data_IF_156477919332
#
_entry.id   IF_156477919332
#
_cell.length_a   1.000
_cell.length_b   1.000
_cell.length_c   1.000
_cell.angle_alpha   90.00
_cell.angle_beta   90.00
_cell.angle_gamma   90.00
#
_symmetry.space_group_name_H-M   'P 1'
#
loop_
_entity.id
_entity.type
_entity.pdbx_description
1 polymer ?
2 water ?
#
# COMPACT_ATOMS: atom_id res chain seq x y z
N UNK A 23 -7.36 -9.47 15.11
CA UNK A 23 -7.48 -8.04 15.55
C UNK A 23 -7.65 -7.05 14.37
N UNK A 24 -7.74 -5.76 14.66
CA UNK A 24 -8.21 -4.81 13.65
C UNK A 24 -7.14 -4.59 12.61
N UNK A 25 -7.51 -3.87 11.54
CA UNK A 25 -6.63 -3.65 10.40
C UNK A 25 -6.68 -2.18 9.94
N UNK A 26 -5.49 -1.58 9.86
CA UNK A 26 -5.29 -0.20 9.47
C UNK A 26 -4.48 -0.16 8.19
N UNK A 27 -4.94 0.64 7.22
CA UNK A 27 -4.35 0.67 5.91
C UNK A 27 -4.23 2.11 5.48
N UNK A 28 -3.03 2.48 4.97
CA UNK A 28 -2.83 3.78 4.35
C UNK A 28 -2.19 3.51 3.00
N UNK A 29 -2.86 3.98 1.96
CA UNK A 29 -2.41 3.83 0.58
C UNK A 29 -1.99 5.19 0.07
N UNK A 30 -0.79 5.22 -0.55
CA UNK A 30 -0.14 6.43 -1.04
C UNK A 30 0.31 6.31 -2.49
N UNK A 31 0.48 7.48 -3.12
CA UNK A 31 1.27 7.60 -4.34
C UNK A 31 2.73 7.67 -3.92
N UNK A 32 3.48 6.64 -4.24
CA UNK A 32 4.91 6.64 -4.03
C UNK A 32 5.23 5.89 -2.77
N UNK A 33 6.40 5.29 -2.76
CA UNK A 33 6.87 4.48 -1.63
C UNK A 33 7.29 5.31 -0.43
N UNK A 34 8.00 6.40 -0.66
CA UNK A 34 8.58 7.17 0.45
C UNK A 34 7.48 7.65 1.41
N UNK A 35 6.38 8.15 0.84
CA UNK A 35 5.27 8.72 1.61
C UNK A 35 4.52 7.63 2.36
N UNK A 36 4.66 6.40 1.85
CA UNK A 36 4.17 5.20 2.49
C UNK A 36 5.02 4.81 3.68
N UNK A 37 6.32 4.90 3.52
CA UNK A 37 7.28 4.50 4.54
C UNK A 37 7.13 5.41 5.75
N UNK A 38 6.81 6.67 5.48
CA UNK A 38 6.45 7.62 6.50
C UNK A 38 5.12 7.30 7.20
N UNK A 39 4.09 7.01 6.40
CA UNK A 39 2.85 6.52 6.93
C UNK A 39 3.14 5.39 7.90
N UNK A 40 3.88 4.39 7.42
CA UNK A 40 4.18 3.20 8.22
C UNK A 40 4.90 3.53 9.51
N UNK A 41 6.01 4.28 9.38
CA UNK A 41 6.80 4.70 10.54
C UNK A 41 5.94 5.40 11.61
N UNK A 42 5.11 6.34 11.17
CA UNK A 42 4.35 7.16 12.08
C UNK A 42 3.21 6.33 12.72
N UNK A 43 2.71 5.35 11.99
CA UNK A 43 1.72 4.42 12.50
C UNK A 43 2.29 3.62 13.67
N UNK A 44 3.48 3.06 13.51
CA UNK A 44 4.03 2.15 14.51
C UNK A 44 4.49 2.91 15.77
N UNK A 45 4.99 4.10 15.54
CA UNK A 45 5.31 4.96 16.64
C UNK A 45 4.06 5.36 17.44
N UNK A 46 2.97 5.67 16.75
CA UNK A 46 1.84 6.38 17.38
C UNK A 46 0.97 5.51 18.26
N UNK A 47 1.02 4.21 18.08
CA UNK A 47 0.23 3.32 18.93
C UNK A 47 0.70 1.89 18.82
N UNK A 48 0.16 1.01 19.65
CA UNK A 48 0.62 -0.38 19.68
C UNK A 48 0.04 -1.23 18.55
N UNK A 49 0.69 -1.14 17.38
CA UNK A 49 0.35 -1.90 16.18
C UNK A 49 1.61 -2.57 15.65
N UNK A 50 1.49 -3.76 15.08
CA UNK A 50 2.61 -4.34 14.34
C UNK A 50 2.42 -4.20 12.83
N UNK A 51 3.49 -3.81 12.16
CA UNK A 51 3.47 -3.59 10.74
C UNK A 51 3.46 -4.95 10.06
N UNK A 52 2.44 -5.16 9.22
CA UNK A 52 2.27 -6.40 8.50
C UNK A 52 3.15 -6.38 7.25
N UNK A 53 2.99 -5.34 6.46
CA UNK A 53 3.78 -5.19 5.28
C UNK A 53 3.29 -4.02 4.48
N UNK A 54 3.78 -3.95 3.27
CA UNK A 54 3.31 -3.01 2.31
C UNK A 54 2.98 -3.80 1.08
N UNK A 55 2.35 -3.15 0.12
CA UNK A 55 2.01 -3.78 -1.15
C UNK A 55 1.70 -2.70 -2.17
N UNK A 56 2.22 -2.84 -3.39
CA UNK A 56 1.85 -1.91 -4.44
C UNK A 56 1.14 -2.63 -5.57
N UNK A 57 0.25 -1.89 -6.23
CA UNK A 57 -0.66 -2.42 -7.22
C UNK A 57 -0.45 -1.63 -8.52
N UNK A 58 0.78 -1.18 -8.70
CA UNK A 58 1.16 -0.34 -9.83
C UNK A 58 0.51 1.03 -9.76
N UNK A 59 0.90 1.88 -10.71
CA UNK A 59 0.35 3.22 -10.84
C UNK A 59 0.77 4.13 -9.67
N UNK A 60 1.85 3.76 -8.99
CA UNK A 60 2.38 4.56 -7.91
C UNK A 60 1.73 4.28 -6.58
N UNK A 61 0.73 3.39 -6.58
CA UNK A 61 -0.09 3.13 -5.41
C UNK A 61 0.55 2.06 -4.54
N UNK A 62 0.92 2.49 -3.32
CA UNK A 62 1.56 1.65 -2.33
C UNK A 62 0.79 1.71 -1.00
N UNK A 63 0.58 0.55 -0.37
CA UNK A 63 -0.26 0.48 0.85
C UNK A 63 0.54 -0.08 1.99
N UNK A 64 0.41 0.56 3.14
CA UNK A 64 0.98 0.10 4.37
C UNK A 64 -0.17 -0.39 5.26
N UNK A 65 0.04 -1.56 5.87
CA UNK A 65 -0.96 -2.28 6.62
C UNK A 65 -0.43 -2.65 7.96
N UNK A 66 -1.22 -2.37 9.01
CA UNK A 66 -0.85 -2.68 10.40
C UNK A 66 -2.01 -3.36 11.10
N UNK A 67 -1.72 -4.01 12.20
CA UNK A 67 -2.70 -4.79 12.93
C UNK A 67 -2.56 -4.48 14.43
N UNK A 68 -3.69 -4.38 15.12
CA UNK A 68 -3.71 -4.02 16.53
C UNK A 68 -5.14 -4.01 17.06
N UNK A 69 -5.33 -3.57 18.30
CA UNK A 69 -6.70 -3.35 18.79
C UNK A 69 -7.26 -2.15 18.06
N UNK A 70 -8.57 -2.02 18.05
CA UNK A 70 -9.19 -1.03 17.18
C UNK A 70 -8.84 0.41 17.55
N UNK A 71 -8.80 0.71 18.85
CA UNK A 71 -8.32 2.04 19.30
C UNK A 71 -6.88 2.38 18.95
N UNK A 72 -6.01 1.39 19.10
CA UNK A 72 -4.60 1.46 18.71
C UNK A 72 -4.39 1.63 17.21
N UNK A 73 -5.15 0.87 16.43
CA UNK A 73 -5.11 0.96 15.01
C UNK A 73 -5.71 2.28 14.51
N UNK A 74 -6.80 2.70 15.15
CA UNK A 74 -7.44 3.95 14.75
C UNK A 74 -6.47 5.12 14.93
N UNK A 75 -5.66 5.02 15.98
CA UNK A 75 -4.74 6.05 16.35
C UNK A 75 -3.52 6.11 15.47
N UNK A 76 -2.96 4.94 15.14
CA UNK A 76 -1.91 4.85 14.13
C UNK A 76 -2.36 5.50 12.82
N UNK A 77 -3.47 5.09 12.26
CA UNK A 77 -3.91 5.61 10.95
C UNK A 77 -4.10 7.14 10.94
N UNK A 78 -4.68 7.67 11.99
CA UNK A 78 -4.81 9.11 12.17
C UNK A 78 -3.46 9.76 12.08
N UNK A 79 -2.50 9.23 12.79
CA UNK A 79 -1.13 9.76 12.79
C UNK A 79 -0.35 9.40 11.52
N UNK A 80 -0.51 8.16 11.05
CA UNK A 80 0.06 7.74 9.79
C UNK A 80 -0.31 8.67 8.66
N UNK A 81 -1.59 9.01 8.58
CA UNK A 81 -2.12 9.88 7.49
C UNK A 81 -1.63 11.32 7.64
N UNK A 82 -1.68 11.84 8.86
CA UNK A 82 -1.18 13.19 9.16
C UNK A 82 0.22 13.48 8.60
N UNK A 83 1.12 12.55 8.89
CA UNK A 83 2.53 12.63 8.54
C UNK A 83 2.92 12.19 7.12
N UNK A 84 2.25 11.19 6.57
CA UNK A 84 2.47 10.84 5.15
C UNK A 84 2.03 12.00 4.26
N UNK A 85 0.86 12.57 4.56
CA UNK A 85 0.32 13.73 3.83
C UNK A 85 1.28 14.93 3.90
N UNK A 86 1.91 15.10 5.04
CA UNK A 86 2.94 16.10 5.24
C UNK A 86 3.94 16.13 4.08
N UNK A 87 4.32 14.96 3.57
CA UNK A 87 5.39 14.86 2.58
C UNK A 87 4.98 14.33 1.20
N UNK A 88 3.76 13.79 1.10
CA UNK A 88 3.32 13.08 -0.09
C UNK A 88 1.82 13.04 -0.17
N UNK A 89 1.31 12.13 -1.03
CA UNK A 89 -0.11 12.01 -1.25
C UNK A 89 -0.71 10.75 -0.65
N UNK A 90 -1.57 10.93 0.34
CA UNK A 90 -2.38 9.84 0.87
C UNK A 90 -3.63 9.67 -0.03
N UNK A 91 -3.75 8.48 -0.59
CA UNK A 91 -4.85 8.18 -1.51
C UNK A 91 -6.12 7.66 -0.78
N UNK A 92 -5.95 6.62 0.03
CA UNK A 92 -7.04 6.06 0.83
C UNK A 92 -6.43 5.73 2.17
N UNK A 93 -7.22 5.84 3.23
CA UNK A 93 -6.93 5.20 4.50
C UNK A 93 -8.19 4.49 5.01
N UNK A 94 -8.02 3.46 5.83
CA UNK A 94 -9.15 2.68 6.31
C UNK A 94 -8.82 1.98 7.61
N UNK A 95 -9.81 1.86 8.51
CA UNK A 95 -9.72 0.94 9.64
C UNK A 95 -10.81 -0.07 9.50
N UNK A 96 -10.46 -1.35 9.52
CA UNK A 96 -11.45 -2.41 9.65
C UNK A 96 -11.23 -2.96 11.02
N UNK A 97 -12.20 -2.75 11.90
CA UNK A 97 -12.09 -3.17 13.29
C UNK A 97 -12.10 -4.71 13.48
N UNK A 98 -12.79 -5.43 12.60
CA UNK A 98 -12.73 -6.90 12.60
C UNK A 98 -12.96 -7.40 11.20
N UNK A 99 -11.86 -7.61 10.44
CA UNK A 99 -11.97 -8.10 9.08
C UNK A 99 -12.49 -9.52 9.03
N UNK A 100 -13.29 -9.80 8.02
CA UNK A 100 -13.81 -11.13 7.89
C UNK A 100 -12.57 -12.01 7.95
N UNK A 101 -12.72 -13.22 8.47
CA UNK A 101 -11.56 -14.08 8.68
C UNK A 101 -10.82 -14.29 7.34
N UNK A 102 -11.55 -14.62 6.26
CA UNK A 102 -11.04 -14.65 4.87
C UNK A 102 -10.10 -13.52 4.52
N UNK A 103 -10.39 -12.30 4.98
CA UNK A 103 -9.51 -11.14 4.73
C UNK A 103 -8.22 -11.35 5.48
N UNK A 104 -8.32 -11.56 6.78
CA UNK A 104 -7.16 -11.76 7.65
C UNK A 104 -6.21 -12.86 7.14
N UNK A 105 -6.76 -13.85 6.44
CA UNK A 105 -5.96 -14.89 5.80
C UNK A 105 -5.16 -14.31 4.64
N UNK A 106 -5.81 -13.50 3.82
CA UNK A 106 -5.24 -12.99 2.59
C UNK A 106 -4.12 -11.96 2.83
N UNK A 107 -4.32 -11.07 3.80
CA UNK A 107 -3.32 -10.03 4.11
C UNK A 107 -2.07 -10.61 4.76
N UNK A 108 -2.24 -11.54 5.68
CA UNK A 108 -1.12 -12.19 6.37
C UNK A 108 -0.91 -13.62 5.86
N UNK B 23 -20.12 -22.99 -8.87
CA UNK B 23 -21.08 -21.94 -8.37
C UNK B 23 -20.75 -20.52 -8.91
N UNK B 24 -21.53 -19.53 -8.50
CA UNK B 24 -21.48 -18.25 -9.16
C UNK B 24 -20.22 -17.49 -8.78
N UNK B 25 -19.99 -16.37 -9.49
CA UNK B 25 -18.78 -15.59 -9.36
C UNK B 25 -19.11 -14.09 -9.29
N UNK B 26 -18.60 -13.46 -8.22
CA UNK B 26 -18.77 -12.05 -7.96
C UNK B 26 -17.42 -11.36 -7.99
N UNK B 27 -17.35 -10.24 -8.68
CA UNK B 27 -16.12 -9.54 -8.91
C UNK B 27 -16.37 -8.05 -8.68
N UNK B 28 -15.49 -7.42 -7.90
CA UNK B 28 -15.46 -5.97 -7.80
C UNK B 28 -14.04 -5.52 -8.08
N UNK B 29 -13.88 -4.65 -9.06
CA UNK B 29 -12.59 -4.11 -9.48
C UNK B 29 -12.55 -2.64 -9.11
N UNK B 30 -11.45 -2.27 -8.45
CA UNK B 30 -11.22 -0.93 -7.88
C UNK B 30 -9.90 -0.33 -8.31
N UNK B 31 -9.84 1.00 -8.22
CA UNK B 31 -8.60 1.75 -8.23
C UNK B 31 -8.06 1.71 -6.82
N UNK B 32 -6.97 1.00 -6.62
CA UNK B 32 -6.30 0.97 -5.35
C UNK B 32 -6.66 -0.26 -4.60
N UNK B 33 -5.73 -0.73 -3.79
CA UNK B 33 -5.92 -1.93 -2.99
C UNK B 33 -6.84 -1.74 -1.80
N UNK B 34 -6.71 -0.63 -1.09
CA UNK B 34 -7.48 -0.43 0.15
C UNK B 34 -9.00 -0.52 -0.10
N UNK B 35 -9.46 0.12 -1.19
CA UNK B 35 -10.88 0.16 -1.56
C UNK B 35 -11.38 -1.20 -2.00
N UNK B 36 -10.42 -2.02 -2.44
CA UNK B 36 -10.66 -3.42 -2.80
C UNK B 36 -10.81 -4.28 -1.56
N UNK B 37 -9.98 -4.05 -0.57
CA UNK B 37 -9.98 -4.81 0.67
C UNK B 37 -11.32 -4.63 1.38
N UNK B 38 -11.86 -3.41 1.25
CA UNK B 38 -13.15 -3.07 1.76
C UNK B 38 -14.25 -3.76 1.00
N UNK B 39 -14.20 -3.69 -0.32
CA UNK B 39 -15.08 -4.45 -1.15
C UNK B 39 -15.09 -5.87 -0.65
N UNK B 40 -13.90 -6.48 -0.56
CA UNK B 40 -13.79 -7.89 -0.16
C UNK B 40 -14.40 -8.18 1.19
N UNK B 41 -14.00 -7.40 2.19
CA UNK B 41 -14.52 -7.53 3.55
C UNK B 41 -16.05 -7.47 3.60
N UNK B 42 -16.62 -6.48 2.93
CA UNK B 42 -18.04 -6.24 2.99
C UNK B 42 -18.79 -7.35 2.23
N UNK B 43 -18.15 -7.88 1.18
CA UNK B 43 -18.72 -9.00 0.44
C UNK B 43 -18.86 -10.23 1.34
N UNK B 44 -17.80 -10.59 2.07
CA UNK B 44 -17.81 -11.83 2.84
C UNK B 44 -18.72 -11.72 4.06
N UNK B 45 -18.78 -10.54 4.62
CA UNK B 45 -19.72 -10.30 5.69
C UNK B 45 -21.18 -10.40 5.22
N UNK B 46 -21.47 -9.86 4.04
CA UNK B 46 -22.86 -9.62 3.64
C UNK B 46 -23.62 -10.85 3.22
N UNK B 47 -22.93 -11.91 2.84
CA UNK B 47 -23.60 -13.13 2.43
C UNK B 47 -22.65 -14.32 2.43
N UNK B 48 -23.18 -15.52 2.22
CA UNK B 48 -22.35 -16.73 2.30
C UNK B 48 -21.55 -16.97 1.02
N UNK B 49 -20.41 -16.28 0.93
CA UNK B 49 -19.46 -16.38 -0.18
C UNK B 49 -18.07 -16.63 0.39
N UNK B 50 -17.27 -17.41 -0.31
CA UNK B 50 -15.87 -17.54 0.03
C UNK B 50 -14.98 -16.68 -0.87
N UNK B 51 -14.02 -15.98 -0.27
CA UNK B 51 -13.12 -15.12 -1.00
C UNK B 51 -12.10 -16.01 -1.69
N UNK B 52 -12.03 -15.85 -3.01
CA UNK B 52 -11.11 -16.60 -3.85
C UNK B 52 -9.73 -15.95 -3.80
N UNK B 53 -9.71 -14.67 -4.10
CA UNK B 53 -8.49 -13.91 -4.03
C UNK B 53 -8.71 -12.53 -4.56
N UNK B 54 -7.59 -11.85 -4.81
CA UNK B 54 -7.58 -10.60 -5.49
C UNK B 54 -6.60 -10.74 -6.64
N UNK B 55 -6.58 -9.74 -7.52
CA UNK B 55 -5.63 -9.71 -8.62
C UNK B 55 -5.56 -8.28 -9.17
N UNK B 56 -4.35 -7.81 -9.44
CA UNK B 56 -4.21 -6.50 -10.08
C UNK B 56 -3.53 -6.63 -11.43
N UNK B 57 -3.90 -5.72 -12.32
CA UNK B 57 -3.51 -5.78 -13.72
C UNK B 57 -2.81 -4.47 -14.08
N UNK B 58 -2.15 -3.90 -13.06
CA UNK B 58 -1.50 -2.61 -13.17
C UNK B 58 -2.49 -1.47 -13.33
N UNK B 59 -1.96 -0.25 -13.33
CA UNK B 59 -2.77 0.95 -13.49
C UNK B 59 -3.69 1.21 -12.29
N UNK B 60 -3.36 0.62 -11.14
CA UNK B 60 -4.12 0.82 -9.93
C UNK B 60 -5.33 -0.09 -9.83
N UNK B 61 -5.56 -0.92 -10.86
CA UNK B 61 -6.76 -1.74 -10.96
C UNK B 61 -6.55 -3.05 -10.23
N UNK B 62 -7.36 -3.22 -9.18
CA UNK B 62 -7.35 -4.40 -8.32
C UNK B 62 -8.75 -5.03 -8.21
N UNK B 63 -8.83 -6.35 -8.29
CA UNK B 63 -10.13 -7.04 -8.36
C UNK B 63 -10.21 -8.03 -7.22
N UNK B 64 -11.36 -8.03 -6.56
CA UNK B 64 -11.70 -8.99 -5.55
C UNK B 64 -12.76 -9.91 -6.12
N UNK B 65 -12.57 -11.21 -5.90
CA UNK B 65 -13.38 -12.25 -6.49
C UNK B 65 -13.87 -13.18 -5.41
N UNK B 66 -15.17 -13.47 -5.41
CA UNK B 66 -15.80 -14.39 -4.45
C UNK B 66 -16.67 -15.40 -5.18
N UNK B 67 -17.00 -16.48 -4.49
CA UNK B 67 -17.73 -17.59 -5.05
C UNK B 67 -18.85 -17.97 -4.07
N UNK B 68 -20.03 -18.28 -4.60
CA UNK B 68 -21.17 -18.66 -3.78
C UNK B 68 -22.36 -19.01 -4.66
N UNK B 69 -23.52 -19.23 -4.06
CA UNK B 69 -24.77 -19.33 -4.85
C UNK B 69 -25.09 -17.94 -5.41
N UNK B 70 -25.91 -17.89 -6.43
CA UNK B 70 -26.06 -16.66 -7.16
C UNK B 70 -26.71 -15.56 -6.33
N UNK B 71 -27.70 -15.91 -5.54
CA UNK B 71 -28.31 -14.94 -4.60
C UNK B 71 -27.39 -14.40 -3.53
N UNK B 72 -26.57 -15.30 -2.98
CA UNK B 72 -25.50 -14.97 -2.01
C UNK B 72 -24.39 -14.09 -2.62
N UNK B 73 -24.00 -14.41 -3.84
CA UNK B 73 -22.99 -13.65 -4.54
C UNK B 73 -23.57 -12.29 -4.95
N UNK B 74 -24.83 -12.29 -5.39
CA UNK B 74 -25.43 -11.05 -5.87
C UNK B 74 -25.47 -10.06 -4.70
N UNK B 75 -25.68 -10.60 -3.51
CA UNK B 75 -25.84 -9.82 -2.32
C UNK B 75 -24.54 -9.27 -1.81
N UNK B 76 -23.50 -10.09 -1.81
CA UNK B 76 -22.15 -9.63 -1.52
C UNK B 76 -21.77 -8.46 -2.42
N UNK B 77 -21.86 -8.63 -3.73
CA UNK B 77 -21.41 -7.57 -4.68
C UNK B 77 -22.15 -6.24 -4.51
N UNK B 78 -23.46 -6.31 -4.28
CA UNK B 78 -24.24 -5.14 -3.93
C UNK B 78 -23.65 -4.44 -2.73
N UNK B 79 -23.37 -5.20 -1.68
CA UNK B 79 -22.82 -4.63 -0.45
C UNK B 79 -21.34 -4.30 -0.59
N UNK B 80 -20.58 -5.16 -1.28
CA UNK B 80 -19.18 -4.91 -1.58
C UNK B 80 -19.01 -3.57 -2.27
N UNK B 81 -19.84 -3.31 -3.27
CA UNK B 81 -19.75 -2.08 -4.08
C UNK B 81 -20.19 -0.86 -3.26
N UNK B 82 -21.27 -0.99 -2.52
CA UNK B 82 -21.76 0.09 -1.65
C UNK B 82 -20.68 0.69 -0.74
N UNK B 83 -19.96 -0.22 -0.08
CA UNK B 83 -18.92 0.02 0.92
C UNK B 83 -17.51 0.38 0.35
N UNK B 84 -17.11 -0.24 -0.75
CA UNK B 84 -15.86 0.15 -1.41
C UNK B 84 -15.97 1.56 -1.99
N UNK B 85 -17.10 1.86 -2.62
CA UNK B 85 -17.39 3.21 -3.16
C UNK B 85 -17.39 4.28 -2.07
N UNK B 86 -17.88 3.90 -0.89
CA UNK B 86 -17.85 4.74 0.28
C UNK B 86 -16.46 5.38 0.47
N UNK B 87 -15.40 4.63 0.21
CA UNK B 87 -14.04 5.09 0.51
C UNK B 87 -13.10 5.23 -0.69
N UNK B 88 -13.52 4.74 -1.85
CA UNK B 88 -12.66 4.66 -3.03
C UNK B 88 -13.47 4.59 -4.31
N UNK B 89 -12.81 4.19 -5.40
CA UNK B 89 -13.45 4.11 -6.71
C UNK B 89 -13.67 2.66 -7.13
N UNK B 90 -14.94 2.29 -7.25
CA UNK B 90 -15.30 1.03 -7.87
C UNK B 90 -15.34 1.22 -9.39
N UNK B 91 -14.50 0.45 -10.07
CA UNK B 91 -14.37 0.58 -11.51
C UNK B 91 -15.42 -0.27 -12.27
N UNK B 92 -15.48 -1.56 -11.94
CA UNK B 92 -16.46 -2.45 -12.53
C UNK B 92 -16.85 -3.45 -11.44
N UNK B 93 -18.09 -3.91 -11.47
CA UNK B 93 -18.54 -5.05 -10.68
C UNK B 93 -19.35 -5.99 -11.59
N UNK B 94 -19.37 -7.27 -11.27
CA UNK B 94 -20.02 -8.26 -12.10
C UNK B 94 -20.45 -9.48 -11.29
N UNK B 95 -21.61 -10.06 -11.64
CA UNK B 95 -21.96 -11.39 -11.18
C UNK B 95 -22.08 -12.28 -12.39
N UNK B 96 -21.35 -13.39 -12.40
CA UNK B 96 -21.58 -14.42 -13.38
C UNK B 96 -22.18 -15.55 -12.60
N UNK B 97 -23.46 -15.83 -12.86
CA UNK B 97 -24.20 -16.86 -12.11
C UNK B 97 -23.69 -18.30 -12.36
N UNK B 98 -23.21 -18.57 -13.58
CA UNK B 98 -22.57 -19.85 -13.87
C UNK B 98 -21.50 -19.66 -14.94
N UNK B 99 -20.25 -19.41 -14.52
CA UNK B 99 -19.17 -19.19 -15.47
C UNK B 99 -18.88 -20.44 -16.25
N UNK B 100 -18.53 -20.26 -17.51
CA UNK B 100 -18.19 -21.39 -18.31
C UNK B 100 -17.15 -22.13 -17.48
N UNK B 101 -17.09 -23.44 -17.62
CA UNK B 101 -16.22 -24.23 -16.78
C UNK B 101 -14.77 -23.76 -16.92
N UNK B 102 -14.32 -23.59 -18.17
CA UNK B 102 -13.03 -22.95 -18.50
C UNK B 102 -12.68 -21.74 -17.65
N UNK B 103 -13.67 -20.90 -17.37
CA UNK B 103 -13.44 -19.71 -16.53
C UNK B 103 -13.13 -20.17 -15.12
N UNK B 104 -14.03 -20.96 -14.55
CA UNK B 104 -13.89 -21.47 -13.17
C UNK B 104 -12.54 -22.17 -12.93
N UNK B 105 -11.96 -22.75 -13.98
CA UNK B 105 -10.63 -23.34 -13.92
C UNK B 105 -9.56 -22.26 -13.77
N UNK B 106 -9.70 -21.19 -14.56
CA UNK B 106 -8.68 -20.13 -14.63
C UNK B 106 -8.63 -19.27 -13.34
N UNK B 107 -9.79 -18.93 -12.78
CA UNK B 107 -9.84 -18.09 -11.58
C UNK B 107 -9.33 -18.83 -10.34
N UNK B 108 -9.71 -20.10 -10.20
CA UNK B 108 -9.28 -20.94 -9.06
C UNK B 108 -8.24 -21.97 -9.53
N UNK C 23 20.15 2.75 12.68
CA UNK C 23 20.53 4.15 12.31
C UNK C 23 19.53 4.84 11.34
N UNK C 24 19.80 6.07 10.94
CA UNK C 24 18.79 6.85 10.27
C UNK C 24 18.59 6.35 8.85
N UNK C 25 17.56 6.89 8.18
CA UNK C 25 17.16 6.47 6.86
C UNK C 25 16.85 7.67 5.96
N UNK C 26 17.52 7.67 4.81
CA UNK C 26 17.39 8.70 3.79
C UNK C 26 16.83 8.09 2.52
N UNK C 27 15.85 8.77 1.93
CA UNK C 27 15.12 8.25 0.80
C UNK C 27 14.94 9.36 -0.20
N UNK C 28 15.22 9.08 -1.47
CA UNK C 28 14.92 9.99 -2.56
C UNK C 28 14.18 9.17 -3.60
N UNK C 29 12.98 9.62 -3.92
CA UNK C 29 12.11 8.99 -4.90
C UNK C 29 12.02 9.89 -6.11
N UNK C 30 12.23 9.27 -7.28
CA UNK C 30 12.30 9.95 -8.57
C UNK C 30 11.37 9.33 -9.60
N UNK C 31 11.04 10.13 -10.62
CA UNK C 31 10.50 9.63 -11.86
C UNK C 31 11.67 9.20 -12.73
N UNK C 32 11.80 7.91 -12.92
CA UNK C 32 12.84 7.37 -13.81
C UNK C 32 14.00 6.87 -13.00
N UNK C 33 14.65 5.84 -13.52
CA UNK C 33 15.76 5.20 -12.85
C UNK C 33 17.02 6.03 -12.91
N UNK C 34 17.33 6.64 -14.05
CA UNK C 34 18.62 7.33 -14.22
C UNK C 34 18.79 8.44 -13.19
N UNK C 35 17.72 9.21 -12.96
CA UNK C 35 17.72 10.35 -12.02
C UNK C 35 17.82 9.86 -10.57
N UNK C 36 17.41 8.61 -10.36
CA UNK C 36 17.57 7.92 -9.10
C UNK C 36 19.00 7.50 -8.89
N UNK C 37 19.63 6.99 -9.94
CA UNK C 37 21.02 6.49 -9.88
C UNK C 37 21.97 7.63 -9.51
N UNK C 38 21.63 8.81 -10.01
CA UNK C 38 22.32 10.03 -9.68
C UNK C 38 22.08 10.44 -8.25
N UNK C 39 20.83 10.45 -7.81
CA UNK C 39 20.51 10.65 -6.45
C UNK C 39 21.40 9.74 -5.62
N UNK C 40 21.37 8.45 -5.90
CA UNK C 40 22.11 7.45 -5.12
C UNK C 40 23.60 7.72 -5.08
N UNK C 41 24.18 7.90 -6.28
CA UNK C 41 25.61 8.22 -6.41
C UNK C 41 26.03 9.45 -5.57
N UNK C 42 25.26 10.51 -5.67
CA UNK C 42 25.60 11.76 -5.02
C UNK C 42 25.40 11.65 -3.49
N UNK C 43 24.44 10.83 -3.09
CA UNK C 43 24.24 10.54 -1.69
C UNK C 43 25.48 9.87 -1.07
N UNK C 44 25.98 8.83 -1.74
CA UNK C 44 27.05 8.02 -1.13
C UNK C 44 28.40 8.77 -1.16
N UNK C 45 28.59 9.55 -2.20
CA UNK C 45 29.72 10.44 -2.22
C UNK C 45 29.68 11.49 -1.10
N UNK C 46 28.49 12.07 -0.86
CA UNK C 46 28.40 13.30 -0.06
C UNK C 46 28.57 13.12 1.43
N UNK C 47 28.36 11.91 1.93
CA UNK C 47 28.50 11.66 3.36
C UNK C 47 28.59 10.17 3.65
N UNK C 48 28.87 9.81 4.89
CA UNK C 48 29.09 8.41 5.23
C UNK C 48 27.79 7.65 5.43
N UNK C 49 27.24 7.21 4.31
CA UNK C 49 26.01 6.42 4.26
C UNK C 49 26.27 5.18 3.41
N UNK C 50 25.64 4.06 3.76
CA UNK C 50 25.66 2.91 2.86
C UNK C 50 24.34 2.74 2.13
N UNK C 51 24.44 2.48 0.84
CA UNK C 51 23.30 2.36 -0.02
C UNK C 51 22.67 1.01 0.26
N UNK C 52 21.39 1.06 0.64
CA UNK C 52 20.61 -0.12 0.96
C UNK C 52 20.14 -0.76 -0.34
N UNK C 53 19.49 0.05 -1.15
CA UNK C 53 19.01 -0.42 -2.43
C UNK C 53 18.15 0.62 -3.08
N UNK C 54 17.46 0.19 -4.11
CA UNK C 54 16.46 0.99 -4.73
C UNK C 54 15.22 0.14 -4.78
N UNK C 55 14.10 0.76 -5.17
CA UNK C 55 12.85 0.06 -5.33
C UNK C 55 11.91 0.91 -6.19
N UNK C 56 11.22 0.28 -7.15
CA UNK C 56 10.19 1.01 -7.90
C UNK C 56 8.82 0.40 -7.67
N UNK C 57 7.82 1.27 -7.74
CA UNK C 57 6.45 0.94 -7.38
C UNK C 57 5.55 1.23 -8.58
N UNK C 58 6.15 1.08 -9.75
CA UNK C 58 5.51 1.41 -11.02
C UNK C 58 5.28 2.89 -11.17
N UNK C 59 4.79 3.26 -12.33
CA UNK C 59 4.47 4.64 -12.66
C UNK C 59 5.72 5.51 -12.77
N UNK C 60 6.88 4.87 -12.98
CA UNK C 60 8.11 5.60 -13.16
C UNK C 60 8.77 5.95 -11.86
N UNK C 61 8.13 5.61 -10.75
CA UNK C 61 8.58 6.01 -9.41
C UNK C 61 9.59 5.01 -8.89
N UNK C 62 10.82 5.51 -8.71
CA UNK C 62 11.95 4.74 -8.21
C UNK C 62 12.57 5.43 -6.96
N UNK C 63 12.90 4.65 -5.94
CA UNK C 63 13.38 5.22 -4.67
C UNK C 63 14.75 4.64 -4.36
N UNK C 64 15.64 5.53 -3.94
CA UNK C 64 16.94 5.17 -3.45
C UNK C 64 16.96 5.41 -1.96
N UNK C 65 17.50 4.44 -1.24
CA UNK C 65 17.47 4.41 0.20
C UNK C 65 18.87 4.19 0.73
N UNK C 66 19.27 5.00 1.71
CA UNK C 66 20.58 4.89 2.37
C UNK C 66 20.40 4.93 3.88
N UNK C 67 21.44 4.50 4.58
CA UNK C 67 21.41 4.39 6.03
C UNK C 67 22.73 4.95 6.58
N UNK C 68 22.64 5.66 7.70
CA UNK C 68 23.78 6.31 8.31
C UNK C 68 23.39 7.02 9.59
N UNK C 69 24.30 7.78 10.18
CA UNK C 69 23.92 8.68 11.27
C UNK C 69 23.06 9.81 10.71
N UNK C 70 22.31 10.47 11.55
CA UNK C 70 21.30 11.39 11.05
C UNK C 70 21.89 12.58 10.31
N UNK C 71 22.98 13.12 10.83
CA UNK C 71 23.71 14.19 10.11
C UNK C 71 24.30 13.81 8.77
N UNK C 72 24.86 12.61 8.72
CA UNK C 72 25.40 12.01 7.48
C UNK C 72 24.32 11.70 6.44
N UNK C 73 23.20 11.18 6.92
CA UNK C 73 22.06 10.91 6.07
C UNK C 73 21.40 12.21 5.60
N UNK C 74 21.29 13.18 6.50
CA UNK C 74 20.67 14.46 6.15
C UNK C 74 21.47 15.14 5.03
N UNK C 75 22.78 14.94 5.08
CA UNK C 75 23.69 15.55 4.15
C UNK C 75 23.66 14.88 2.80
N UNK C 76 23.64 13.56 2.80
CA UNK C 76 23.46 12.81 1.55
C UNK C 76 22.19 13.26 0.83
N UNK C 77 21.05 13.22 1.51
CA UNK C 77 19.76 13.58 0.88
C UNK C 77 19.73 15.00 0.29
N UNK C 78 20.27 15.96 1.03
CA UNK C 78 20.45 17.31 0.51
C UNK C 78 21.21 17.30 -0.81
N UNK C 79 22.33 16.60 -0.84
CA UNK C 79 23.16 16.52 -2.05
C UNK C 79 22.55 15.58 -3.09
N UNK C 80 21.99 14.46 -2.65
CA UNK C 80 21.28 13.53 -3.53
C UNK C 80 20.19 14.24 -4.31
N UNK C 81 19.40 15.06 -3.61
CA UNK C 81 18.28 15.78 -4.23
C UNK C 81 18.78 16.89 -5.19
N UNK C 82 19.77 17.65 -4.75
CA UNK C 82 20.38 18.71 -5.56
C UNK C 82 20.75 18.24 -6.97
N UNK C 83 21.44 17.11 -7.00
CA UNK C 83 21.99 16.52 -8.22
C UNK C 83 21.02 15.66 -9.05
N UNK C 84 20.12 14.93 -8.41
CA UNK C 84 19.11 14.19 -9.15
C UNK C 84 18.20 15.19 -9.87
N UNK C 85 17.79 16.26 -9.17
CA UNK C 85 16.95 17.33 -9.73
C UNK C 85 17.63 18.00 -10.92
N UNK C 86 18.95 18.13 -10.83
CA UNK C 86 19.77 18.62 -11.92
C UNK C 86 19.42 17.95 -13.25
N UNK C 87 19.15 16.66 -13.24
CA UNK C 87 18.95 15.91 -14.47
C UNK C 87 17.56 15.28 -14.65
N UNK C 88 16.75 15.30 -13.59
CA UNK C 88 15.47 14.59 -13.59
C UNK C 88 14.52 15.15 -12.56
N UNK C 89 13.47 14.40 -12.26
CA UNK C 89 12.44 14.86 -11.32
C UNK C 89 12.52 14.11 -10.00
N UNK C 90 12.83 14.85 -8.94
CA UNK C 90 12.73 14.34 -7.59
C UNK C 90 11.30 14.50 -7.10
N UNK C 91 10.68 13.37 -6.78
CA UNK C 91 9.28 13.35 -6.37
C UNK C 91 9.09 13.58 -4.86
N UNK C 92 9.78 12.78 -4.04
CA UNK C 92 9.77 12.92 -2.59
C UNK C 92 11.19 12.69 -2.13
N UNK C 93 11.58 13.38 -1.07
CA UNK C 93 12.77 12.98 -0.28
C UNK C 93 12.40 13.03 1.20
N UNK C 94 13.09 12.22 2.00
CA UNK C 94 12.77 12.12 3.41
C UNK C 94 13.99 11.66 4.22
N UNK C 95 14.13 12.18 5.44
CA UNK C 95 15.03 11.59 6.41
C UNK C 95 14.20 11.12 7.60
N UNK C 96 14.34 9.85 7.95
CA UNK C 96 13.80 9.38 9.21
C UNK C 96 15.01 9.13 10.08
N UNK C 97 15.16 9.92 11.13
CA UNK C 97 16.31 9.83 12.00
C UNK C 97 16.37 8.52 12.83
N UNK C 98 15.21 8.00 13.22
CA UNK C 98 15.16 6.68 13.87
C UNK C 98 13.86 5.99 13.52
N UNK C 99 13.88 5.19 12.43
CA UNK C 99 12.68 4.48 12.01
C UNK C 99 12.25 3.45 13.05
N UNK C 100 10.93 3.29 13.19
CA UNK C 100 10.45 2.31 14.10
C UNK C 100 11.16 1.03 13.70
N UNK C 101 11.40 0.15 14.66
CA UNK C 101 12.21 -1.03 14.38
C UNK C 101 11.57 -1.83 13.24
N UNK C 102 10.26 -2.06 13.32
CA UNK C 102 9.43 -2.63 12.23
C UNK C 102 9.77 -2.13 10.85
N UNK C 103 10.04 -0.83 10.72
CA UNK C 103 10.42 -0.23 9.42
C UNK C 103 11.76 -0.79 9.03
N UNK C 104 12.74 -0.62 9.90
CA UNK C 104 14.12 -1.06 9.65
C UNK C 104 14.20 -2.55 9.24
N UNK C 105 13.24 -3.36 9.72
CA UNK C 105 13.13 -4.76 9.32
C UNK C 105 12.67 -4.87 7.87
N UNK C 106 11.67 -4.06 7.50
CA UNK C 106 11.02 -4.10 6.18
C UNK C 106 11.97 -3.67 5.05
N UNK C 107 12.69 -2.57 5.27
CA UNK C 107 13.57 -2.02 4.24
C UNK C 107 14.81 -2.89 3.98
N UNK C 108 15.40 -3.41 5.05
CA UNK C 108 16.58 -4.28 4.97
C UNK C 108 16.17 -5.73 5.27
#
# INVERSE_FOLDING_TARGET
MGSSHHHHHHSSGLVPRGSHMGDALGLIETKGLVACIEAADAMCKAANVELIGYENVGSGLVTAMVKGDVGAVKAAVDSGVESAQRIGEVVTSLVIARPHNDISKIVAHYKIAE
MGSSHHHHHHSSGLVPRGSHMGDALGLIETKGLVACIEAADAMCKAANVELIGYENVGSGLVTAMVKGDVGAVKAAVDSGVESAQRIGEVVTSLVIARPHNDISKIVAHYKIAE
MGSSHHHHHHSSGLVPRGSHMGDALGLIETKGLVACIEAADAMCKAANVELIGYENVGSGLVTAMVKGDVGAVKAAVDSGVESAQRIGEVVTSLVIARPHNDISKIVAHYKIAE
#
